data_IF_314923476349
#
_entry.id   IF_314923476349
#
_cell.length_a   1.000
_cell.length_b   1.000
_cell.length_c   1.000
_cell.angle_alpha   90.00
_cell.angle_beta   90.00
_cell.angle_gamma   90.00
#
_symmetry.space_group_name_H-M   'P 1'
#
loop_
_entity.id
_entity.type
_entity.pdbx_description
1 polymer ?
#
# COMPACT_ATOMS: atom_id res chain seq x y z
N UNK A 1 28.70 -66.70 80.88
CA UNK A 1 27.87 -66.11 80.69
C UNK A 1 27.91 -64.41 80.17
N UNK A 2 27.60 -64.53 79.41
CA UNK A 2 27.26 -64.01 77.95
C UNK A 2 28.06 -63.65 76.83
N UNK A 3 28.24 -63.69 75.85
CA UNK A 3 28.60 -63.75 74.51
C UNK A 3 28.02 -62.91 73.65
N UNK A 4 27.16 -62.28 74.00
CA UNK A 4 25.63 -61.58 73.05
C UNK A 4 25.23 -60.06 73.14
N UNK A 5 26.17 -59.44 73.48
CA UNK A 5 25.81 -57.93 73.79
C UNK A 5 27.01 -57.48 72.71
N UNK A 6 27.57 -57.45 72.43
CA UNK A 6 28.60 -57.06 71.67
C UNK A 6 28.79 -56.92 69.89
N UNK A 7 27.67 -57.37 69.21
CA UNK A 7 27.58 -57.33 68.33
C UNK A 7 26.32 -56.74 67.65
N UNK A 8 25.88 -55.71 67.95
CA UNK A 8 24.65 -55.00 67.47
C UNK A 8 24.90 -53.79 67.76
N UNK A 9 25.85 -52.83 67.62
CA UNK A 9 26.25 -51.70 67.67
C UNK A 9 27.38 -51.37 66.56
N UNK A 10 27.33 -51.95 65.44
CA UNK A 10 28.41 -51.91 64.12
C UNK A 10 27.62 -51.76 63.36
N UNK A 11 26.02 -51.83 63.10
CA UNK A 11 25.51 -51.83 61.97
C UNK A 11 24.30 -50.61 61.30
N UNK A 12 24.71 -49.47 62.61
CA UNK A 12 23.72 -48.16 62.30
C UNK A 12 24.90 -46.89 62.00
N UNK A 13 25.50 -47.37 61.27
CA UNK A 13 26.90 -46.09 61.01
C UNK A 13 26.68 -45.66 59.78
N UNK A 14 25.95 -46.76 58.74
CA UNK A 14 26.74 -46.79 57.33
C UNK A 14 25.02 -46.46 56.36
N UNK A 15 24.56 -44.81 56.68
CA UNK A 15 23.40 -44.96 56.20
C UNK A 15 22.93 -43.46 56.20
N UNK A 16 23.98 -42.71 56.00
CA UNK A 16 23.90 -41.00 56.06
C UNK A 16 24.99 -40.16 54.93
N UNK A 17 25.38 -40.75 53.40
CA UNK A 17 25.88 -39.80 52.85
C UNK A 17 24.65 -39.27 52.34
N UNK A 18 24.11 -37.80 52.39
CA UNK A 18 23.67 -36.90 51.86
C UNK A 18 24.54 -36.81 50.16
N UNK A 19 24.03 -37.26 49.38
CA UNK A 19 24.25 -37.22 47.51
C UNK A 19 24.01 -35.45 47.42
N UNK A 20 25.67 -34.89 47.57
CA UNK A 20 24.88 -33.61 47.14
C UNK A 20 24.31 -32.82 46.04
N UNK A 21 23.66 -32.12 45.89
CA UNK A 21 23.13 -32.15 44.44
C UNK A 21 24.69 -31.41 43.24
N UNK A 22 24.81 -32.82 43.11
CA UNK A 22 25.74 -32.69 41.46
C UNK A 22 25.24 -31.04 41.02
N UNK A 23 26.16 -30.00 41.46
CA UNK A 23 26.23 -28.84 40.29
C UNK A 23 26.60 -29.11 38.84
N UNK A 24 25.55 -29.38 38.01
CA UNK A 24 25.62 -29.38 36.58
C UNK A 24 26.71 -28.54 35.93
N UNK A 25 27.84 -28.09 35.91
CA UNK A 25 28.58 -27.23 35.01
C UNK A 25 28.13 -26.94 33.65
N UNK A 26 27.30 -26.11 33.18
CA UNK A 26 27.33 -25.59 32.27
C UNK A 26 28.35 -25.41 31.21
N UNK A 27 28.73 -26.62 30.12
CA UNK A 27 29.96 -26.42 29.36
C UNK A 27 29.88 -25.32 28.83
N UNK A 28 31.92 -24.78 28.43
CA UNK A 28 31.62 -23.11 27.28
C UNK A 28 31.19 -23.78 26.37
N UNK A 29 30.92 -24.65 25.47
CA UNK A 29 30.07 -25.38 24.52
C UNK A 29 29.37 -25.00 24.32
N UNK A 30 28.04 -25.18 25.40
CA UNK A 30 26.72 -24.86 25.89
C UNK A 30 26.33 -23.57 26.14
N UNK A 31 27.10 -23.08 26.40
CA UNK A 31 27.17 -21.42 26.88
C UNK A 31 27.21 -20.51 25.30
N UNK A 32 28.41 -21.12 24.44
CA UNK A 32 28.50 -20.89 23.26
C UNK A 32 26.67 -20.91 22.12
N UNK A 33 26.62 -21.90 22.64
CA UNK A 33 25.33 -22.73 21.75
C UNK A 33 24.38 -21.88 21.84
N UNK A 34 24.15 -21.46 23.01
CA UNK A 34 22.66 -20.90 23.55
C UNK A 34 23.00 -19.27 23.21
N UNK A 35 24.52 -18.67 23.53
CA UNK A 35 24.69 -17.21 23.01
C UNK A 35 24.45 -17.21 21.59
N UNK A 36 24.86 -17.90 20.20
CA UNK A 36 24.52 -18.14 19.28
C UNK A 36 22.72 -18.17 18.69
N UNK A 37 22.00 -19.17 19.29
CA UNK A 37 20.47 -19.61 19.32
C UNK A 37 20.07 -17.94 19.93
N UNK A 38 20.00 -17.39 20.88
CA UNK A 38 20.00 -15.69 21.19
C UNK A 38 20.10 -15.03 20.28
N UNK A 39 21.27 -14.84 19.76
CA UNK A 39 22.00 -14.09 18.78
C UNK A 39 20.78 -14.08 17.20
N UNK A 40 21.25 -15.39 16.79
CA UNK A 40 19.75 -15.98 15.70
C UNK A 40 18.44 -15.60 15.99
N UNK A 41 17.68 -15.40 17.77
CA UNK A 41 16.43 -15.00 17.60
C UNK A 41 17.00 -13.40 17.30
N UNK A 42 17.76 -12.91 18.17
CA UNK A 42 17.47 -11.16 18.26
C UNK A 42 18.03 -10.85 16.80
N UNK A 43 18.14 -11.35 15.84
CA UNK A 43 18.46 -10.59 14.45
C UNK A 43 17.33 -11.40 13.41
N UNK A 44 16.49 -12.81 13.82
CA UNK A 44 15.62 -12.88 13.12
C UNK A 44 14.62 -11.77 13.67
N UNK A 45 13.99 -11.64 15.00
CA UNK A 45 13.15 -10.18 15.74
C UNK A 45 13.51 -8.85 14.96
N UNK A 46 14.58 -8.85 14.83
CA UNK A 46 15.08 -7.23 14.19
C UNK A 46 14.87 -7.53 12.54
N UNK A 47 14.89 -8.48 11.85
CA UNK A 47 14.51 -8.50 10.51
C UNK A 47 13.22 -8.47 10.23
N UNK A 48 12.42 -8.85 11.15
CA UNK A 48 10.87 -9.63 11.01
C UNK A 48 10.32 -7.52 11.46
N UNK A 49 10.95 -6.94 12.63
CA UNK A 49 10.56 -5.45 13.04
C UNK A 49 10.92 -4.82 11.20
N UNK A 50 12.14 -4.78 10.51
CA UNK A 50 12.44 -4.32 9.76
C UNK A 50 11.55 -4.27 8.39
N UNK A 51 11.37 -5.44 8.12
CA UNK A 51 10.13 -6.22 7.24
C UNK A 51 8.77 -5.62 7.48
N UNK A 52 8.01 -5.46 8.26
CA UNK A 52 7.03 -4.66 9.34
C UNK A 52 6.40 -3.68 9.57
N UNK A 53 8.00 -2.58 9.33
CA UNK A 53 7.92 -1.29 9.23
C UNK A 53 7.08 -0.86 8.29
N UNK A 54 6.14 -0.02 8.52
CA UNK A 54 5.22 0.92 7.55
C UNK A 54 5.31 2.17 7.89
N UNK A 55 6.00 2.69 9.02
CA UNK A 55 6.40 3.94 9.38
C UNK A 55 7.15 5.19 8.39
N UNK A 56 7.73 4.36 7.45
CA UNK A 56 8.62 5.14 6.00
C UNK A 56 7.54 4.39 5.18
N UNK A 57 7.58 5.39 4.00
CA UNK A 57 7.14 4.81 2.53
C UNK A 57 8.92 5.17 1.75
N UNK A 58 8.86 4.64 0.74
CA UNK A 58 9.20 4.97 -0.33
C UNK A 58 9.20 5.55 -2.26
N UNK A 59 9.77 6.30 -2.27
CA UNK A 59 9.55 6.95 -3.20
C UNK A 59 9.89 6.03 -4.80
N UNK A 60 8.88 6.10 -5.64
CA UNK A 60 9.44 5.03 -6.94
C UNK A 60 9.03 5.88 -7.80
N UNK A 61 10.09 5.62 -8.78
CA UNK A 61 9.92 6.80 -10.28
C UNK A 61 9.78 5.68 -11.35
N UNK A 62 8.76 6.20 -12.26
CA UNK A 62 8.65 5.07 -13.68
C UNK A 62 8.83 6.70 -14.60
N UNK A 63 9.66 6.30 -15.45
CA UNK A 63 10.03 7.14 -16.99
C UNK A 63 9.04 6.65 -18.31
N UNK A 64 8.38 7.24 -18.72
CA UNK A 64 7.33 6.37 -19.67
C UNK A 64 7.17 7.64 -21.21
N UNK A 65 7.68 7.18 -22.51
CA UNK A 65 7.92 7.72 -23.34
C UNK A 65 6.14 7.61 -24.13
N UNK A 66 5.89 8.86 -24.58
CA UNK A 66 4.98 9.02 -25.31
C UNK A 66 4.71 10.18 -26.33
N UNK A 67 4.39 9.23 -27.63
CA UNK A 67 4.38 10.36 -28.73
C UNK A 67 3.59 11.61 -29.15
N UNK A 68 2.47 11.37 -27.83
CA UNK A 68 1.52 12.56 -27.94
C UNK A 68 1.66 13.38 -26.80
N UNK A 69 3.15 13.69 -26.17
CA UNK A 69 3.46 14.53 -24.94
C UNK A 69 4.60 14.63 -25.92
N UNK A 70 4.96 16.18 -25.87
CA UNK A 70 6.07 17.14 -26.34
C UNK A 70 6.90 17.63 -25.27
N UNK A 71 6.44 18.20 -24.03
CA UNK A 71 7.10 18.20 -22.82
C UNK A 71 7.44 17.78 -21.89
N UNK A 72 7.86 17.03 -21.16
CA UNK A 72 7.79 16.29 -19.87
C UNK A 72 6.85 17.02 -19.13
N UNK A 73 6.13 15.58 -18.33
CA UNK A 73 5.01 15.91 -17.07
C UNK A 73 5.11 15.11 -16.06
N UNK A 74 5.13 15.66 -14.97
CA UNK A 74 5.18 14.67 -13.56
C UNK A 74 4.08 14.52 -12.62
N UNK A 75 3.82 13.56 -13.04
CA UNK A 75 2.70 12.94 -11.83
C UNK A 75 3.19 12.55 -10.47
N UNK A 76 2.79 13.51 -9.49
CA UNK A 76 2.74 12.85 -8.15
C UNK A 76 1.40 11.48 -7.99
N UNK A 77 1.78 10.39 -7.85
CA UNK A 77 0.27 9.70 -7.50
C UNK A 77 0.24 9.00 -5.97
N UNK A 78 -0.72 9.14 -5.10
CA UNK A 78 -1.14 8.84 -4.48
C UNK A 78 -2.71 7.76 -4.12
N UNK A 79 -2.37 6.73 -3.66
CA UNK A 79 -3.57 5.75 -3.51
C UNK A 79 -3.33 5.17 -1.91
N UNK A 80 -4.67 4.48 -1.75
CA UNK A 80 -4.79 3.92 -1.00
C UNK A 80 -4.36 3.99 0.69
N UNK A 81 -4.59 5.37 1.16
CA UNK A 81 -4.05 6.71 1.96
C UNK A 81 -4.43 5.87 3.71
N UNK A 82 -5.93 5.06 3.08
CA UNK A 82 -6.50 4.85 4.50
C UNK A 82 -6.45 5.66 5.80
N UNK A 83 -5.95 6.63 5.72
CA UNK A 83 -6.24 7.81 6.89
C UNK A 83 -4.87 8.06 7.43
N UNK A 84 -3.97 7.37 7.21
CA UNK A 84 -2.68 7.48 7.88
C UNK A 84 -1.90 8.17 7.71
N UNK A 85 -1.27 8.75 8.44
CA UNK A 85 -0.28 9.84 8.56
C UNK A 85 1.38 9.84 8.47
N UNK A 86 2.04 10.87 7.59
CA UNK A 86 3.19 11.06 8.06
C UNK A 86 4.03 12.22 8.69
N UNK A 87 4.42 11.98 9.63
CA UNK A 87 4.51 13.05 10.80
C UNK A 87 3.16 13.86 11.10
N UNK A 88 3.08 14.94 11.65
CA UNK A 88 1.98 16.04 12.69
C UNK A 88 1.43 16.30 11.06
N UNK A 89 0.00 16.24 10.64
CA UNK A 89 -0.39 16.57 9.81
C UNK A 89 0.29 16.31 8.17
N UNK A 90 0.07 15.15 8.32
CA UNK A 90 1.21 14.55 7.20
C UNK A 90 2.24 14.99 6.69
N UNK A 91 3.04 16.26 7.42
CA UNK A 91 3.95 17.43 6.76
C UNK A 91 4.88 16.50 6.17
N UNK A 92 5.76 15.22 6.60
CA UNK A 92 6.55 14.45 5.75
C UNK A 92 6.17 14.29 4.58
N UNK A 93 4.93 13.50 4.45
CA UNK A 93 4.46 13.35 2.86
C UNK A 93 4.57 14.34 2.09
N UNK A 94 4.09 15.68 3.19
CA UNK A 94 3.49 16.91 2.18
C UNK A 94 4.88 17.20 1.75
N UNK A 95 6.21 17.71 2.67
CA UNK A 95 7.11 18.24 2.32
C UNK A 95 7.91 17.26 1.06
N UNK A 96 7.73 16.18 1.28
CA UNK A 96 8.45 15.22 -0.26
C UNK A 96 7.62 15.17 -1.38
N UNK A 97 6.23 15.69 -1.25
CA UNK A 97 5.69 16.15 -2.56
C UNK A 97 6.10 17.23 -3.36
N UNK A 98 6.09 18.62 -2.25
CA UNK A 98 7.04 20.03 -2.43
C UNK A 98 8.13 19.17 -2.77
N UNK A 99 8.90 18.60 -2.95
CA UNK A 99 10.40 18.46 -3.07
C UNK A 99 10.29 17.38 -4.41
N UNK A 100 9.22 16.96 -4.91
CA UNK A 100 9.21 16.54 -6.15
C UNK A 100 8.70 17.12 -7.32
N UNK A 101 8.49 18.07 -6.97
CA UNK A 101 7.58 19.36 -7.97
C UNK A 101 6.65 18.94 -9.22
N UNK A 102 5.42 18.49 -8.71
CA UNK A 102 4.56 17.83 -9.37
C UNK A 102 4.15 18.87 -10.26
N UNK A 103 3.97 18.47 -11.36
CA UNK A 103 2.85 19.32 -12.40
C UNK A 103 1.46 18.95 -12.10
N UNK A 104 0.87 17.57 -12.00
CA UNK A 104 -0.19 17.17 -11.51
C UNK A 104 -0.23 16.22 -10.22
N UNK A 105 -1.34 15.75 -8.82
CA UNK A 105 -1.92 15.20 -8.38
C UNK A 105 -2.48 14.34 -8.36
N UNK A 106 -2.28 12.81 -8.46
CA UNK A 106 -3.33 11.88 -8.81
C UNK A 106 -3.55 10.96 -7.60
N UNK A 107 -4.72 11.12 -7.35
CA UNK A 107 -4.93 10.43 -6.00
C UNK A 107 -6.21 8.93 -6.74
N UNK A 108 -6.30 8.42 -6.49
CA UNK A 108 -6.55 6.87 -6.92
C UNK A 108 -7.62 6.11 -5.87
N UNK A 109 -7.78 6.94 -5.15
CA UNK A 109 -8.95 6.44 -3.94
C UNK A 109 -8.30 5.27 -2.53
N UNK A 110 -9.49 4.90 -2.01
CA UNK A 110 -9.41 4.75 -1.17
C UNK A 110 -8.50 5.20 0.01
N UNK A 111 -8.52 6.68 0.47
CA UNK A 111 -8.33 8.11 0.97
C UNK A 111 -8.35 7.48 2.25
N UNK A 112 -9.84 7.50 2.31
CA UNK A 112 -10.43 6.94 3.88
C UNK A 112 -10.95 5.78 4.27
N UNK A 113 -10.97 5.55 5.22
CA UNK A 113 -11.38 4.31 6.09
C UNK A 113 -12.72 3.53 5.89
N UNK A 114 -13.74 2.53 5.85
CA UNK A 114 -14.54 2.69 5.61
C UNK A 114 -15.37 2.60 6.70
N UNK A 115 -14.09 1.96 7.67
CA UNK A 115 -14.82 1.92 9.15
C UNK A 115 -14.72 3.44 10.06
N UNK A 116 -14.39 4.10 9.48
CA UNK A 116 -14.04 5.63 10.26
C UNK A 116 -14.99 6.29 9.77
N UNK A 117 -15.59 7.59 10.52
CA UNK A 117 -16.52 8.45 10.29
C UNK A 117 -15.39 10.01 9.98
N UNK A 118 -14.48 10.03 10.72
CA UNK A 118 -13.36 11.25 10.74
C UNK A 118 -12.44 10.76 9.63
N UNK A 119 -12.49 11.83 8.55
CA UNK A 119 -11.66 11.98 7.44
C UNK A 119 -10.99 13.05 7.30
N UNK A 120 -10.91 13.25 8.38
CA UNK A 120 -10.16 15.07 8.79
C UNK A 120 -8.68 14.92 8.45
N UNK A 121 -8.20 14.07 8.36
CA UNK A 121 -6.48 13.57 7.82
C UNK A 121 -6.59 13.87 6.27
N UNK A 122 -7.50 13.35 5.60
CA UNK A 122 -7.69 13.08 4.46
C UNK A 122 -7.87 14.92 3.82
N UNK A 123 -8.75 15.61 4.93
CA UNK A 123 -9.16 17.00 3.93
C UNK A 123 -7.60 17.87 4.51
N UNK A 124 -7.65 17.57 5.83
CA UNK A 124 -6.34 18.49 5.70
C UNK A 124 -5.27 17.91 4.46
N UNK A 125 -4.58 17.27 4.32
CA UNK A 125 -3.92 16.66 3.66
C UNK A 125 -3.78 17.27 1.99
N UNK A 126 -5.19 17.19 1.68
CA UNK A 126 -5.70 17.67 0.47
C UNK A 126 -5.51 19.59 0.67
N UNK A 127 -5.64 20.07 1.47
CA UNK A 127 -5.67 21.01 1.90
C UNK A 127 -4.79 22.01 1.79
N UNK A 128 -3.39 21.20 1.66
CA UNK A 128 -1.86 21.55 2.15
C UNK A 128 -1.41 21.41 0.37
N UNK A 129 -2.29 20.20 -0.17
CA UNK A 129 -1.47 19.96 -1.61
C UNK A 129 -2.10 20.28 -3.07
N UNK A 130 -3.81 20.98 -2.53
CA UNK A 130 -3.86 22.20 -3.86
C UNK A 130 -3.28 23.56 -3.94
N UNK A 131 -2.50 23.73 -2.84
CA UNK A 131 -1.31 24.78 -3.37
C UNK A 131 -0.03 24.41 -3.58
N UNK A 132 0.01 23.15 -3.69
CA UNK A 132 1.41 22.54 -4.71
C UNK A 132 1.25 22.62 -5.84
N UNK A 133 0.15 21.59 -6.28
CA UNK A 133 -0.04 21.33 -7.60
C UNK A 133 -1.36 21.06 -7.78
N UNK A 134 -2.15 21.27 -8.96
CA UNK A 134 -3.68 20.67 -9.32
C UNK A 134 -3.53 18.79 -8.93
N UNK A 135 -4.66 18.89 -7.82
CA UNK A 135 -5.35 17.31 -7.12
C UNK A 135 -6.54 16.80 -8.27
N UNK A 136 -6.26 15.99 -8.38
CA UNK A 136 -6.87 14.95 -9.25
C UNK A 136 -7.41 13.83 -8.79
N UNK A 137 -8.94 13.55 -8.18
CA UNK A 137 -9.35 12.11 -7.12
C UNK A 137 -10.34 12.03 -7.90
N UNK A 138 -10.22 10.45 -7.58
CA UNK A 138 -11.64 9.35 -8.43
C UNK A 138 -11.34 8.47 -6.79
N UNK A 139 -12.73 7.87 -6.71
CA UNK A 139 -13.46 7.25 -5.74
C UNK A 139 -12.40 5.78 -6.10
N UNK A 140 -12.14 5.31 -4.56
CA UNK A 140 -12.28 3.68 -4.27
C UNK A 140 -13.26 3.09 -4.02
N UNK A 141 -12.76 2.44 -3.31
CA UNK A 141 -14.59 1.41 -2.57
C UNK A 141 -14.37 1.84 -1.14
N UNK A 142 -13.64 2.47 -0.55
CA UNK A 142 -13.48 3.02 0.90
C UNK A 142 -14.87 3.92 0.86
N UNK A 143 -14.51 5.19 0.09
CA UNK A 143 -15.05 6.55 -0.65
C UNK A 143 -16.67 5.68 -0.76
N UNK A 144 -17.04 4.84 -1.81
CA UNK A 144 -18.20 4.68 -2.50
C UNK A 144 -18.58 3.88 -0.86
N UNK A 145 -18.49 2.58 -0.41
CA UNK A 145 -18.77 2.63 1.08
C UNK A 145 -19.43 3.83 2.06
N UNK A 146 -18.46 4.74 2.13
CA UNK A 146 -18.86 5.55 3.44
C UNK A 146 -20.15 6.63 2.74
N UNK A 147 -19.72 7.40 1.45
CA UNK A 147 -20.61 7.87 0.75
C UNK A 147 -21.77 7.54 0.33
N UNK A 148 -21.78 6.55 -0.11
CA UNK A 148 -23.17 5.98 -1.78
C UNK A 148 -23.74 5.32 -0.21
N UNK A 149 -23.38 3.79 0.37
CA UNK A 149 -23.39 2.43 1.32
C UNK A 149 -24.56 3.23 2.33
N UNK A 150 -23.45 4.10 3.24
CA UNK A 150 -23.35 4.68 4.73
C UNK A 150 -24.25 5.78 4.36
N UNK A 151 -23.85 6.33 3.53
CA UNK A 151 -25.03 7.80 3.52
C UNK A 151 -24.29 9.02 4.55
N UNK A 152 -23.09 8.71 4.98
CA UNK A 152 -22.65 9.72 6.25
C UNK A 152 -21.87 10.16 5.79
N UNK A 153 -21.46 10.47 5.04
CA UNK A 153 -19.91 11.34 4.60
C UNK A 153 -20.16 12.17 3.27
N UNK A 154 -19.66 13.38 3.74
CA UNK A 154 -19.74 14.77 2.79
C UNK A 154 -18.15 14.63 1.67
N UNK A 155 -17.57 13.88 2.12
CA UNK A 155 -15.66 13.85 1.86
C UNK A 155 -15.78 13.92 0.73
N UNK A 156 -16.34 13.78 -0.64
CA UNK A 156 -16.31 14.38 -2.12
C UNK A 156 -16.47 15.99 -1.94
N UNK A 157 -17.55 16.09 -1.19
CA UNK A 157 -17.90 17.89 -1.43
C UNK A 157 -17.04 18.86 -0.34
N UNK A 158 -16.48 18.02 0.42
CA UNK A 158 -15.38 19.02 1.04
C UNK A 158 -13.87 18.80 0.49
N UNK A 159 -13.69 18.20 0.01
CA UNK A 159 -12.35 17.79 -1.13
C UNK A 159 -12.83 19.24 -2.42
N UNK A 160 -13.92 19.12 -3.11
CA UNK A 160 -14.32 19.97 -4.12
C UNK A 160 -14.09 21.35 -3.45
N UNK A 161 -14.63 21.28 -2.44
CA UNK A 161 -15.20 22.67 -1.69
C UNK A 161 -13.46 23.30 -1.74
N UNK A 162 -12.26 22.73 -1.60
CA UNK A 162 -11.08 22.87 -1.42
C UNK A 162 -9.84 23.29 -2.31
N UNK A 163 -10.77 22.68 -3.87
CA UNK A 163 -10.75 22.97 -4.99
C UNK A 163 -9.64 21.23 -5.71
N UNK A 164 -10.07 20.16 -4.79
CA UNK A 164 -9.90 18.94 -5.50
C UNK A 164 -10.61 18.32 -6.75
N UNK A 165 -9.93 18.13 -7.94
CA UNK A 165 -10.80 17.56 -8.85
C UNK A 165 -11.51 16.44 -8.91
N UNK A 166 -12.83 16.36 -8.49
CA UNK A 166 -13.30 15.29 -7.63
C UNK A 166 -13.95 14.71 -9.46
N UNK A 167 -13.33 13.36 -9.80
CA UNK A 167 -13.67 12.61 -11.17
C UNK A 167 -14.63 11.53 -10.63
N UNK A 168 -15.52 11.62 -10.33
CA UNK A 168 -16.36 10.32 -10.15
C UNK A 168 -16.91 10.32 -11.58
N UNK A 169 -16.84 9.35 -12.44
CA UNK A 169 -17.01 8.84 -13.68
C UNK A 169 -16.83 10.36 -14.65
N UNK A 170 -16.43 10.99 -14.48
CA UNK A 170 -15.83 12.41 -15.16
C UNK A 170 -14.57 12.23 -16.19
N UNK A 171 -14.36 13.69 -16.80
CA UNK A 171 -13.19 13.83 -17.15
C UNK A 171 -13.11 14.96 -17.99
N UNK A 172 -12.13 15.73 -17.62
CA UNK A 172 -11.65 17.34 -17.85
C UNK A 172 -10.64 17.09 -19.04
N UNK A 173 -10.57 18.54 -19.74
CA UNK A 173 -9.64 18.20 -20.74
C UNK A 173 -8.78 19.64 -19.80
N UNK A 174 -7.24 19.21 -19.53
CA UNK A 174 -6.46 19.91 -19.34
C UNK A 174 -4.88 20.46 -20.37
N UNK A 175 -4.53 21.74 -19.96
CA UNK A 175 -3.35 21.94 -20.56
C UNK A 175 -2.13 21.95 -19.33
N UNK A 176 -1.24 21.31 -19.63
CA UNK A 176 0.37 20.94 -18.91
C UNK A 176 1.61 21.18 -19.59
N UNK A 177 2.26 21.71 -19.21
CA UNK A 177 3.30 22.12 -19.60
C UNK A 177 3.14 22.35 -21.56
N UNK A 178 1.93 22.37 -21.82
CA UNK A 178 1.50 22.97 -23.15
C UNK A 178 1.10 21.62 -23.88
N UNK A 179 0.87 20.37 -23.17
CA UNK A 179 0.44 19.39 -23.39
C UNK A 179 -1.06 18.97 -23.30
N UNK A 180 -2.07 18.74 -24.21
CA UNK A 180 -3.58 18.56 -24.04
C UNK A 180 -3.53 17.22 -23.51
N UNK A 181 -4.13 17.26 -22.37
CA UNK A 181 -4.38 15.60 -21.46
C UNK A 181 -6.04 15.38 -20.99
N UNK A 182 -6.67 14.35 -21.66
CA UNK A 182 -8.09 14.32 -21.39
C UNK A 182 -7.95 13.40 -19.66
N UNK A 183 -7.80 13.99 -18.68
CA UNK A 183 -8.07 13.58 -17.19
C UNK A 183 -9.23 13.01 -17.21
N UNK A 184 -9.68 11.66 -16.84
CA UNK A 184 -10.68 10.71 -16.86
C UNK A 184 -10.72 10.28 -15.36
N UNK A 185 -11.59 10.29 -14.34
CA UNK A 185 -11.80 9.39 -13.02
C UNK A 185 -12.48 8.35 -13.62
N UNK A 186 -12.92 6.87 -13.50
CA UNK A 186 -13.62 5.90 -13.26
C UNK A 186 -13.58 5.26 -11.88
N UNK A 187 -14.68 5.38 -11.48
CA UNK A 187 -15.22 5.45 -9.68
C UNK A 187 -16.19 3.75 -9.82
N UNK A 188 -16.53 3.33 -10.96
CA UNK A 188 -17.25 1.86 -10.76
C UNK A 188 -16.17 1.07 -10.06
N UNK A 189 -16.33 -0.06 -9.98
CA UNK A 189 -15.89 -1.42 -9.77
C UNK A 189 -16.04 -2.33 -11.04
N UNK A 190 -15.35 -3.34 -11.34
CA UNK A 190 -14.96 -3.55 -12.50
C UNK A 190 -16.59 -4.73 -12.69
N UNK A 191 -17.18 -5.17 -11.72
CA UNK A 191 -18.15 -5.54 -12.06
C UNK A 191 -19.82 -4.52 -12.33
N UNK A 192 -19.36 -3.54 -11.85
CA UNK A 192 -20.70 -2.38 -12.24
C UNK A 192 -19.89 -1.52 -13.21
N UNK A 193 -19.35 -1.71 -14.58
CA UNK A 193 -18.74 -0.90 -15.61
C UNK A 193 -20.28 -0.84 -16.52
N UNK A 194 -21.16 -2.01 -15.99
CA UNK A 194 -22.17 -2.05 -17.45
C UNK A 194 -23.40 -1.00 -16.54
N UNK A 195 -23.35 -0.21 -16.00
CA UNK A 195 -24.23 0.60 -15.47
C UNK A 195 -24.24 1.99 -16.29
N UNK A 196 -25.66 2.23 -16.42
CA UNK A 196 -25.72 3.14 -17.47
C UNK A 196 -24.66 5.00 -17.70
N UNK A 197 -24.66 4.75 -16.57
CA UNK A 197 -23.88 6.06 -16.19
C UNK A 197 -22.74 6.16 -15.72
N UNK A 198 -21.75 4.75 -15.62
CA UNK A 198 -20.46 4.64 -16.33
C UNK A 198 -20.31 4.45 -17.68
N UNK A 199 -21.02 3.93 -18.09
CA UNK A 199 -21.22 3.64 -19.76
C UNK A 199 -21.15 4.96 -20.69
N UNK A 200 -21.81 5.63 -20.27
CA UNK A 200 -21.99 6.99 -20.57
C UNK A 200 -20.76 8.10 -20.30
N UNK A 201 -20.14 8.10 -19.21
CA UNK A 201 -18.64 8.30 -19.35
C UNK A 201 -17.88 7.48 -20.39
N UNK A 202 -17.59 6.45 -20.04
CA UNK A 202 -16.53 5.28 -20.75
C UNK A 202 -16.92 5.61 -22.56
N UNK A 203 -18.19 6.09 -22.78
CA UNK A 203 -18.07 6.35 -24.34
C UNK A 203 -17.70 7.37 -25.03
N UNK A 204 -17.83 8.25 -24.10
CA UNK A 204 -17.80 9.65 -24.31
C UNK A 204 -16.37 9.75 -23.99
N UNK A 205 -15.44 9.41 -23.10
CA UNK A 205 -14.23 9.69 -22.81
C UNK A 205 -12.99 8.48 -23.45
N UNK A 206 -13.64 7.48 -24.29
CA UNK A 206 -12.51 6.67 -25.08
C UNK A 206 -12.58 7.38 -26.67
N UNK A 207 -13.30 8.16 -27.14
CA UNK A 207 -13.32 8.80 -28.34
C UNK A 207 -12.88 10.07 -28.47
N UNK A 208 -12.26 10.98 -26.95
CA UNK A 208 -11.21 11.80 -27.23
C UNK A 208 -10.03 11.68 -27.90
N UNK A 209 -9.27 12.54 -28.30
CA UNK A 209 -8.02 12.14 -29.05
C UNK A 209 -6.63 12.48 -28.50
N UNK A 210 -6.69 13.45 -27.53
CA UNK A 210 -5.69 14.01 -26.70
C UNK A 210 -5.00 12.95 -25.80
N UNK A 211 -4.00 12.80 -25.19
CA UNK A 211 -3.33 12.14 -24.22
C UNK A 211 -4.45 11.83 -23.21
N UNK A 212 -4.80 10.41 -23.15
CA UNK A 212 -5.67 9.92 -22.02
C UNK A 212 -5.24 9.21 -20.89
N UNK A 213 -5.18 10.38 -19.68
CA UNK A 213 -4.95 9.46 -18.27
C UNK A 213 -5.72 9.19 -17.50
N UNK A 214 -5.94 8.13 -17.01
CA UNK A 214 -7.12 7.52 -16.41
C UNK A 214 -6.51 7.35 -15.05
N UNK A 215 -7.48 7.82 -14.18
CA UNK A 215 -7.38 7.42 -12.57
C UNK A 215 -8.34 6.45 -12.06
N UNK A 216 -8.12 5.30 -12.03
CA UNK A 216 -9.35 4.13 -11.40
C UNK A 216 -8.42 3.34 -10.49
N UNK A 217 -9.08 2.86 -9.39
CA UNK A 217 -8.58 2.47 -8.17
C UNK A 217 -8.60 0.87 -8.62
N UNK A 218 -9.39 0.46 -9.39
CA UNK A 218 -9.07 -1.25 -9.25
C UNK A 218 -8.34 -1.72 -10.69
N UNK A 219 -7.04 -2.22 -10.87
CA UNK A 219 -6.30 -2.33 -11.85
C UNK A 219 -6.72 -3.74 -12.70
N UNK A 220 -7.44 -4.42 -11.78
CA UNK A 220 -8.14 -5.48 -12.53
C UNK A 220 -9.04 -5.30 -14.27
N UNK A 221 -9.36 -4.05 -14.04
CA UNK A 221 -9.87 -3.42 -15.47
C UNK A 221 -8.82 -3.80 -16.71
N UNK A 222 -7.63 -4.27 -16.38
CA UNK A 222 -6.50 -4.03 -17.32
C UNK A 222 -5.56 -5.52 -17.36
N UNK A 223 -6.42 -6.36 -16.39
CA UNK A 223 -6.14 -7.81 -16.76
C UNK A 223 -6.75 -8.98 -17.51
N UNK A 224 -6.34 -9.77 -17.70
CA UNK A 224 -6.29 -10.56 -18.95
C UNK A 224 -8.06 -11.10 -18.35
N UNK A 225 -8.70 -10.71 -19.22
CA UNK A 225 -10.58 -10.74 -19.08
C UNK A 225 -10.84 -9.59 -18.75
N UNK A 226 -10.49 -8.56 -18.70
CA UNK A 226 -10.88 -7.58 -17.55
C UNK A 226 -11.25 -6.53 -19.05
N UNK A 227 -12.59 -5.77 -18.42
CA UNK A 227 -13.18 -4.98 -19.33
C UNK A 227 -12.73 -4.12 -20.15
N UNK A 228 -11.74 -3.17 -19.53
CA UNK A 228 -10.65 -2.48 -20.54
C UNK A 228 -9.09 -2.60 -21.12
N UNK A 229 -9.22 -4.10 -20.91
CA UNK A 229 -7.99 -4.64 -21.68
C UNK A 229 -7.31 -4.40 -22.70
N UNK A 230 -8.32 -3.96 -23.88
CA UNK A 230 -8.48 -3.20 -25.03
C UNK A 230 -8.67 -1.95 -25.18
N UNK A 231 -8.90 -1.16 -24.15
CA UNK A 231 -8.89 0.23 -24.24
C UNK A 231 -7.95 1.27 -24.92
N UNK A 232 -8.93 2.26 -25.65
CA UNK A 232 -7.57 3.11 -26.18
C UNK A 232 -7.87 4.03 -25.21
N UNK A 233 -6.98 3.83 -24.15
CA UNK A 233 -6.22 4.58 -22.68
C UNK A 233 -4.56 4.64 -22.80
N UNK A 234 -4.07 5.62 -22.97
CA UNK A 234 -2.76 6.23 -23.26
C UNK A 234 -2.15 5.74 -21.79
N UNK A 235 -2.41 5.92 -20.67
CA UNK A 235 -1.89 5.64 -19.05
C UNK A 235 -3.05 5.23 -18.51
N UNK A 236 -2.89 4.24 -17.50
CA UNK A 236 -3.87 4.21 -16.02
C UNK A 236 -3.02 4.06 -14.83
N UNK A 237 -3.67 5.01 -13.70
CA UNK A 237 -2.91 5.37 -12.43
C UNK A 237 -4.10 4.24 -11.67
N UNK A 238 -3.75 3.35 -11.19
CA UNK A 238 -4.06 2.44 -10.16
C UNK A 238 -3.94 2.49 -8.55
N UNK A 239 -4.88 1.85 -7.91
CA UNK A 239 -4.46 0.88 -6.58
C UNK A 239 -4.25 -0.22 -5.85
N UNK A 240 -5.59 -0.07 -5.14
CA UNK A 240 -6.35 -1.27 -4.88
C UNK A 240 -5.14 -2.69 -4.24
N UNK A 241 -4.53 -2.99 -4.66
CA UNK A 241 -4.05 -4.49 -4.14
C UNK A 241 -2.81 -4.18 -3.53
N UNK A 242 -2.55 -3.05 -2.73
CA UNK A 242 -1.65 -3.35 -1.48
C UNK A 242 -0.14 -3.99 -1.52
N UNK A 243 0.39 -4.11 -2.98
CA UNK A 243 1.58 -4.97 -3.28
C UNK A 243 0.90 -6.08 -2.87
N UNK A 244 -0.12 -6.36 -2.77
CA UNK A 244 -0.29 -8.27 -2.31
C UNK A 244 0.24 -8.11 -0.88
N UNK A 245 -0.38 -7.45 0.27
CA UNK A 245 -0.04 -7.90 1.55
C UNK A 245 1.46 -7.62 1.83
N UNK A 246 1.77 -8.95 1.88
CA UNK A 246 2.84 -9.64 1.79
C UNK A 246 3.72 -10.04 0.15
N UNK A 247 5.09 -9.03 0.29
CA UNK A 247 5.80 -9.63 -0.88
C UNK A 247 7.15 -10.89 -0.77
N UNK A 248 7.04 -11.70 -1.44
CA UNK A 248 7.69 -12.76 -1.59
C UNK A 248 9.01 -12.16 -2.66
N UNK A 249 10.12 -12.40 -1.88
CA UNK A 249 11.33 -12.03 -3.28
C UNK A 249 11.26 -12.72 -4.47
N UNK A 250 11.38 -12.27 -5.65
CA UNK A 250 11.47 -12.84 -6.52
C UNK A 250 9.96 -13.52 -7.34
N UNK A 251 8.76 -13.76 -6.73
CA UNK A 251 7.45 -14.20 -6.73
C UNK A 251 6.59 -12.81 -6.54
N UNK A 252 6.59 -11.69 -6.26
CA UNK A 252 5.79 -11.07 -6.15
C UNK A 252 4.61 -11.01 -4.82
N UNK A 253 3.53 -10.24 -5.13
CA UNK A 253 2.40 -10.23 -4.14
C UNK A 253 1.58 -11.41 -3.31
N UNK A 254 1.76 -11.65 -2.58
CA UNK A 254 1.27 -13.22 -1.76
C UNK A 254 -0.37 -13.18 -1.62
N UNK A 255 -1.11 -12.95 -1.09
CA UNK A 255 -2.32 -12.67 -1.17
C UNK A 255 -2.88 -11.21 -0.75
N UNK A 256 -4.54 -11.03 -1.71
CA UNK A 256 -5.34 -10.20 -1.52
C UNK A 256 -6.51 -10.13 -1.15
N UNK A 257 -7.46 -9.78 -0.32
CA UNK A 257 -8.42 -9.69 0.54
C UNK A 257 -9.64 -10.62 -0.98
N UNK A 258 -9.80 -9.56 -1.70
CA UNK A 258 -10.48 -9.67 -3.36
C UNK A 258 -10.01 -10.95 -4.37
N UNK A 259 -8.52 -10.53 -4.79
CA UNK A 259 -8.25 -11.34 -5.50
C UNK A 259 -7.68 -12.61 -5.01
N UNK A 260 -7.43 -12.77 -4.21
CA UNK A 260 -6.98 -14.33 -2.98
C UNK A 260 -5.42 -14.21 -3.11
N UNK A 261 -4.72 -15.76 -3.52
CA UNK A 261 -3.60 -15.77 -3.42
C UNK A 261 -2.77 -15.06 -4.74
N UNK A 262 -1.63 -15.06 -4.53
CA UNK A 262 -0.74 -14.80 -6.19
C UNK A 262 -1.85 -13.95 -6.72
N UNK A 263 -1.79 -12.68 -6.49
CA UNK A 263 -2.53 -11.43 -7.67
C UNK A 263 -1.98 -10.90 -8.52
N UNK A 264 -2.20 -10.74 -9.79
CA UNK A 264 -1.35 -10.57 -10.93
C UNK A 264 -1.11 -9.15 -10.45
N UNK A 265 0.06 -8.62 -10.57
CA UNK A 265 0.29 -7.48 -11.10
C UNK A 265 -0.13 -6.11 -10.37
N UNK A 266 0.67 -6.72 -9.33
CA UNK A 266 0.16 -5.81 -7.72
C UNK A 266 0.89 -4.72 -7.27
N UNK A 267 1.74 -4.42 -8.23
CA UNK A 267 2.83 -2.67 -8.38
C UNK A 267 3.63 -2.82 -9.75
N UNK A 268 3.76 -1.47 -9.98
CA UNK A 268 4.82 -1.19 -10.84
C UNK A 268 4.29 -0.44 -12.13
N UNK A 269 5.07 -0.17 -13.37
CA UNK A 269 4.26 -0.14 -14.32
C UNK A 269 4.48 -0.88 -15.13
N UNK A 270 3.60 -1.65 -15.78
CA UNK A 270 3.84 -2.57 -17.37
C UNK A 270 2.48 -2.01 -18.46
N UNK A 271 3.29 -2.31 -19.50
CA UNK A 271 2.31 -1.89 -20.84
C UNK A 271 0.87 -3.27 -21.37
N UNK A 272 0.24 -3.39 -20.92
CA UNK A 272 -1.02 -4.10 -21.37
C UNK A 272 -1.63 -3.30 -22.42
N UNK A 273 -1.57 -4.11 -23.80
CA UNK A 273 -1.58 -3.64 -25.17
C UNK A 273 -1.34 -2.52 -25.39
N UNK A 274 -2.25 -0.74 -25.65
CA UNK A 274 -1.39 0.04 -25.88
C UNK A 274 -1.75 0.67 -24.36
N UNK A 275 -2.27 0.52 -23.32
CA UNK A 275 -2.46 0.93 -22.06
C UNK A 275 -1.02 1.09 -21.68
N UNK A 276 -0.47 1.78 -20.59
CA UNK A 276 0.46 2.10 -19.95
C UNK A 276 -0.53 1.86 -18.58
N UNK A 277 -0.20 1.04 -17.63
CA UNK A 277 -1.02 1.03 -15.97
C UNK A 277 0.11 0.53 -15.23
N UNK A 278 -0.25 1.91 -14.35
CA UNK A 278 0.49 1.78 -13.56
C UNK A 278 0.07 1.24 -12.00
N UNK A 279 0.63 0.59 -11.31
CA UNK A 279 -0.27 0.41 -10.23
C UNK A 279 0.53 0.20 -8.74
N UNK A 280 0.14 1.41 -8.08
CA UNK A 280 0.65 1.95 -6.37
C UNK A 280 0.24 0.60 -5.55
N UNK A 281 1.50 0.47 -4.70
CA UNK A 281 1.39 -0.55 -3.35
C UNK A 281 0.64 0.33 -2.55
N UNK A 282 0.10 1.10 -2.90
CA UNK A 282 -0.17 2.39 -1.81
C UNK A 282 0.58 2.70 -0.58
N UNK A 283 -0.02 3.93 -0.08
CA UNK A 283 0.95 4.59 1.31
C UNK A 283 0.44 4.25 2.25
N UNK A 284 -0.87 3.73 2.66
CA UNK A 284 -1.36 3.56 3.98
C UNK A 284 -1.38 1.86 3.84
N UNK A 285 -2.40 1.17 4.95
CA UNK A 285 -2.61 0.16 4.98
C UNK A 285 -2.58 -0.24 6.44
N UNK A 286 -2.74 -1.42 7.17
CA UNK A 286 -2.48 -1.99 8.34
C UNK A 286 -1.43 -2.79 8.01
N UNK A 287 -1.21 -3.52 7.78
CA UNK A 287 -0.59 -5.12 7.80
C UNK A 287 0.34 -5.06 6.18
N UNK A 288 1.53 -5.43 6.42
CA UNK A 288 2.63 -4.93 5.23
C UNK A 288 3.88 -5.85 5.91
N UNK A 289 4.41 -7.16 4.98
CA UNK A 289 5.17 -7.66 4.97
C UNK A 289 6.61 -7.32 3.74
N UNK A 290 7.71 -7.06 4.02
CA UNK A 290 8.24 -6.79 2.76
C UNK A 290 8.22 -6.12 1.93
N UNK A 291 7.16 -5.10 2.22
CA UNK A 291 6.18 -4.58 1.24
C UNK A 291 6.05 -2.92 1.55
N UNK A 292 7.03 -1.90 1.73
CA UNK A 292 7.00 -0.60 2.05
C UNK A 292 5.88 -0.08 1.41
N UNK A 293 4.82 0.99 2.24
CA UNK A 293 4.48 1.78 1.92
C UNK A 293 4.63 2.96 0.69
N UNK A 294 4.54 3.23 -0.54
CA UNK A 294 4.96 3.58 -1.78
C UNK A 294 4.03 5.09 -2.29
N UNK A 295 4.96 6.12 -2.59
CA UNK A 295 4.85 6.78 -2.72
C UNK A 295 5.24 7.01 -4.23
N UNK A 296 3.99 7.08 -5.23
CA UNK A 296 4.49 6.79 -7.06
C UNK A 296 4.47 8.17 -7.45
N UNK A 297 6.04 8.13 -8.20
CA UNK A 297 6.13 9.57 -9.33
C UNK A 297 6.26 9.33 -10.92
N UNK A 298 5.67 9.30 -12.05
CA UNK A 298 5.32 9.41 -13.29
C UNK A 298 6.21 10.14 -14.03
N UNK A 299 7.21 10.39 -14.52
CA UNK A 299 7.66 10.89 -15.86
C UNK A 299 6.97 10.58 -17.12
N UNK A 300 6.20 11.36 -17.79
CA UNK A 300 5.62 11.19 -18.92
C UNK A 300 6.56 11.61 -20.32
N UNK A 301 7.30 11.81 -21.43
CA UNK A 301 7.86 12.09 -22.07
C UNK A 301 7.48 12.35 -23.52
#
# INVERSE_FOLDING_TARGET
MNKATIEENTEQEKTNEQESPKKKFITKRRIARLAFIILLIVLAVFVTIRLCDNSIFVVTFYEIEDEKIDNRIRIVHLSDLHLKEYGENNSELVNEIIRLKPDLIAMTGDMVDMHETDYSVVVELCRQLVGVAPVYFCYGNHEKEVIRVKQTSTVNVDLENLGVHVLHNRCETINVNGNLIDIGGLSANPQALDAEYSQDFWQRYIKKENYKLLLVHYPQYFFKGGPLVNSNVDMALCGHLHGGIVVIPFVGGLYHSVSGFFPQFTDGARKVNNTWVVVSRGIGGKIRVNNPPELVVVDIY
#
